data_IF_362228094187
#
_entry.id   IF_362228094187
#
_cell.length_a   1.000
_cell.length_b   1.000
_cell.length_c   1.000
_cell.angle_alpha   90.00
_cell.angle_beta   90.00
_cell.angle_gamma   90.00
#
_symmetry.space_group_name_H-M   'P 1'
#
loop_
_entity.id
_entity.type
_entity.pdbx_description
1 polymer ?
#
# COMPACT_ATOMS: atom_id res chain seq x y z
N UNK A 1 2.59 -0.61 7.57
CA UNK A 1 1.45 -0.42 7.91
C UNK A 1 0.83 -0.57 6.26
N UNK A 2 -0.56 -1.22 6.16
CA UNK A 2 -1.16 -0.90 4.53
C UNK A 2 -1.89 0.56 4.77
N UNK A 3 -1.99 0.71 3.77
CA UNK A 3 -3.26 2.34 4.11
C UNK A 3 -4.33 2.16 4.92
N UNK A 4 -4.70 3.32 5.32
CA UNK A 4 -5.93 3.43 6.17
C UNK A 4 -7.18 3.49 5.16
N UNK A 5 -7.88 3.04 5.31
CA UNK A 5 -8.87 3.16 4.63
C UNK A 5 -9.86 3.96 5.24
N UNK A 6 -10.11 4.63 6.38
CA UNK A 6 -10.98 5.44 7.19
C UNK A 6 -12.21 4.79 7.54
N UNK A 7 -13.37 5.68 7.21
CA UNK A 7 -14.42 5.22 7.40
C UNK A 7 -15.14 4.00 7.07
N UNK A 8 -14.40 3.59 5.88
CA UNK A 8 -14.64 2.29 5.30
C UNK A 8 -13.82 0.94 5.72
N UNK A 9 -13.01 1.00 6.99
CA UNK A 9 -12.66 0.23 7.54
C UNK A 9 -13.54 -0.70 8.18
N UNK A 10 -13.32 -1.82 8.00
CA UNK A 10 -14.43 -3.24 8.42
C UNK A 10 -16.15 -3.54 7.76
N UNK A 11 -16.14 -2.38 6.83
CA UNK A 11 -17.41 -2.08 5.60
C UNK A 11 -17.40 -3.41 4.54
N UNK A 12 -18.08 -4.08 4.17
CA UNK A 12 -17.89 -4.72 2.98
C UNK A 12 -18.07 -3.88 1.85
N UNK A 13 -17.37 -4.33 0.65
CA UNK A 13 -17.71 -3.82 -0.44
C UNK A 13 -18.75 -3.44 -1.44
N UNK A 14 -20.37 -4.68 -0.92
CA UNK A 14 -21.23 -3.96 -1.30
C UNK A 14 -22.38 -3.40 -0.50
N UNK A 15 -21.89 -3.46 0.77
CA UNK A 15 -22.66 -2.59 1.79
C UNK A 15 -21.75 -0.99 1.80
N UNK A 16 -20.43 -0.86 0.78
CA UNK A 16 -19.91 0.59 0.76
C UNK A 16 -20.59 1.10 -0.30
N UNK A 17 -20.76 0.41 -1.73
CA UNK A 17 -21.48 0.65 -2.38
C UNK A 17 -23.05 1.31 -2.56
N UNK A 18 -23.58 0.53 -1.95
CA UNK A 18 -24.64 0.32 -1.75
C UNK A 18 -25.16 1.88 -0.85
N UNK A 19 -24.37 2.47 -0.07
CA UNK A 19 -24.18 3.12 0.80
C UNK A 19 -23.72 4.40 0.37
N UNK A 20 -22.68 4.44 -0.48
CA UNK A 20 -20.97 5.73 -1.41
C UNK A 20 -21.93 5.69 -2.87
N UNK A 21 -22.00 4.66 -3.28
CA UNK A 21 -22.36 4.69 -4.87
C UNK A 21 -21.72 3.76 -5.11
N UNK A 22 -21.24 3.27 -6.53
CA UNK A 22 -20.50 2.39 -7.01
C UNK A 22 -19.54 3.23 -7.92
N UNK A 23 -19.76 4.55 -8.35
CA UNK A 23 -18.51 5.44 -8.83
C UNK A 23 -17.72 6.15 -7.91
N UNK A 24 -18.23 6.34 -7.02
CA UNK A 24 -17.40 7.12 -5.59
C UNK A 24 -16.47 6.20 -5.36
N UNK A 25 -16.85 4.75 -4.44
CA UNK A 25 -16.51 3.58 -3.90
C UNK A 25 -15.11 3.06 -5.39
N UNK A 26 -15.50 3.27 -6.32
CA UNK A 26 -14.30 3.60 -7.53
C UNK A 26 -13.59 4.41 -7.72
N UNK A 27 -13.68 5.49 -7.14
CA UNK A 27 -12.84 6.21 -6.96
C UNK A 27 -12.42 6.19 -6.27
N UNK A 28 -12.65 6.17 -4.66
CA UNK A 28 -11.58 5.80 -3.40
C UNK A 28 -11.11 4.61 -3.64
N UNK A 29 -11.07 3.91 -4.65
CA UNK A 29 -10.15 2.78 -4.95
C UNK A 29 -9.23 2.46 -6.26
N UNK A 30 -9.70 3.77 -6.95
CA UNK A 30 -8.67 3.63 -7.51
C UNK A 30 -8.31 5.21 -7.79
N UNK A 31 -7.96 6.14 -6.85
CA UNK A 31 -7.68 7.74 -6.99
C UNK A 31 -6.37 6.92 -6.47
N UNK A 32 -5.42 8.07 -6.93
CA UNK A 32 -3.81 8.17 -6.50
C UNK A 32 -3.80 8.99 -4.93
N UNK A 33 -5.10 10.02 -5.00
CA UNK A 33 -4.55 11.39 -4.51
C UNK A 33 -5.78 11.42 -3.44
N UNK A 34 -7.28 11.10 -4.11
CA UNK A 34 -8.28 11.24 -2.70
C UNK A 34 -8.40 9.95 -2.28
N UNK A 35 -8.85 10.43 -0.38
CA UNK A 35 -8.43 9.78 0.28
C UNK A 35 -10.30 9.05 0.45
N UNK A 36 -10.54 7.81 0.81
CA UNK A 36 -11.69 7.73 1.87
C UNK A 36 -12.20 8.69 2.99
N UNK A 37 -13.33 8.64 3.10
CA UNK A 37 -14.19 9.66 4.19
C UNK A 37 -12.96 9.20 5.68
N UNK A 38 -12.84 10.31 6.31
CA UNK A 38 -11.96 10.03 7.52
C UNK A 38 -12.53 9.70 8.40
N UNK A 39 -11.94 8.98 9.47
CA UNK A 39 -12.49 8.19 10.99
C UNK A 39 -11.80 9.54 11.45
N UNK A 40 -13.19 10.47 12.61
CA UNK A 40 -13.08 11.38 13.57
C UNK A 40 -12.07 10.59 14.77
N UNK A 41 -11.77 11.56 15.32
CA UNK A 41 -10.23 11.27 16.07
C UNK A 41 -10.76 10.82 17.70
N UNK A 42 -12.29 11.21 17.77
CA UNK A 42 -12.81 10.53 18.66
C UNK A 42 -13.74 8.81 18.56
N UNK A 43 -13.37 8.63 17.33
CA UNK A 43 -13.71 7.10 16.82
C UNK A 43 -13.14 5.97 17.62
N UNK A 44 -13.91 5.10 18.37
CA UNK A 44 -12.74 4.29 18.79
C UNK A 44 -12.10 3.51 18.12
N UNK A 45 -11.96 3.54 16.61
CA UNK A 45 -11.59 2.68 15.53
C UNK A 45 -9.84 3.49 14.90
N UNK A 46 -10.34 4.88 15.74
CA UNK A 46 -9.48 5.55 15.58
C UNK A 46 -7.70 5.17 15.74
N UNK A 47 -6.86 4.88 14.94
CA UNK A 47 -5.24 4.42 15.61
C UNK A 47 -4.84 5.05 17.34
N UNK A 48 -5.31 6.39 16.95
CA UNK A 48 -5.01 7.18 18.60
C UNK A 48 -5.54 6.53 19.66
N UNK A 49 -6.31 5.44 19.56
CA UNK A 49 -7.08 4.65 20.72
C UNK A 49 -6.18 3.12 20.81
N UNK A 50 -5.34 3.14 19.99
CA UNK A 50 -4.85 1.68 19.75
C UNK A 50 -2.85 1.83 20.76
N UNK A 51 -2.82 0.87 21.83
CA UNK A 51 -1.61 1.38 22.34
C UNK A 51 0.05 0.85 21.50
N UNK A 52 -0.56 0.14 20.47
CA UNK A 52 0.60 0.07 19.56
C UNK A 52 1.40 1.52 18.75
N UNK A 53 0.37 2.45 18.81
CA UNK A 53 0.77 3.95 18.48
C UNK A 53 0.85 4.59 19.41
N UNK A 54 1.11 4.21 20.86
CA UNK A 54 1.02 5.42 21.89
C UNK A 54 2.00 6.03 22.21
N UNK A 55 3.29 5.60 21.09
CA UNK A 55 4.43 6.52 21.24
C UNK A 55 4.85 7.66 20.05
N UNK A 56 3.89 7.51 19.05
CA UNK A 56 3.56 8.34 18.39
C UNK A 56 2.87 9.63 18.25
N UNK A 57 3.41 10.63 17.83
CA UNK A 57 2.65 12.03 17.70
C UNK A 57 1.25 11.92 17.30
N UNK A 58 -0.03 11.91 18.04
CA UNK A 58 -1.56 12.01 17.88
C UNK A 58 -1.57 12.83 16.67
N UNK A 59 -1.10 13.62 15.85
CA UNK A 59 -1.01 14.20 14.55
C UNK A 59 -0.49 13.64 13.47
N UNK A 60 0.29 12.75 13.79
CA UNK A 60 0.57 11.33 12.42
C UNK A 60 -0.14 10.25 12.58
N UNK A 61 -1.00 10.02 13.15
CA UNK A 61 -2.14 8.81 12.81
C UNK A 61 -2.58 9.41 12.09
N UNK A 62 -3.23 8.35 11.26
CA UNK A 62 -4.08 8.79 10.42
C UNK A 62 -5.71 8.21 10.46
N UNK A 63 -6.25 9.10 10.34
CA UNK A 63 -7.94 9.22 10.49
C UNK A 63 -7.77 8.34 8.54
N UNK A 64 -7.50 8.93 7.77
CA UNK A 64 -7.72 8.06 6.40
C UNK A 64 -6.53 8.09 5.34
N UNK A 65 -5.95 7.39 4.27
CA UNK A 65 -5.01 7.76 3.78
C UNK A 65 -5.66 7.67 2.36
N UNK A 66 -5.02 8.19 1.09
CA UNK A 66 -4.74 8.23 -0.31
C UNK A 66 -3.39 7.10 -0.29
N UNK A 67 -3.60 7.25 -1.21
CA UNK A 67 -2.28 6.10 -1.92
C UNK A 67 -0.55 7.08 -1.63
N UNK A 68 -1.11 8.37 -2.66
CA UNK A 68 0.00 9.64 -2.19
C UNK A 68 0.41 9.56 -0.82
N UNK A 69 -0.35 9.44 0.49
CA UNK A 69 -0.32 9.91 1.84
C UNK A 69 0.39 8.23 2.32
N UNK A 70 0.20 7.57 1.71
CA UNK A 70 0.77 6.52 2.66
C UNK A 70 2.21 6.18 1.47
N UNK A 71 2.27 6.73 0.37
CA UNK A 71 3.68 7.10 0.34
C UNK A 71 4.49 7.98 0.59
N UNK A 72 4.31 9.44 1.33
CA UNK A 72 4.47 10.32 1.74
C UNK A 72 5.39 9.63 3.27
N UNK A 73 4.83 8.92 3.95
CA UNK A 73 5.48 7.83 4.98
C UNK A 73 6.05 6.89 5.27
N UNK A 74 6.03 6.28 3.81
CA UNK A 74 6.81 5.08 3.26
C UNK A 74 8.28 5.57 2.93
N UNK A 75 8.25 6.24 2.21
CA UNK A 75 9.30 6.98 1.81
C UNK A 75 10.51 7.09 2.92
N UNK A 76 10.50 8.09 3.70
CA UNK A 76 11.35 8.43 4.79
C UNK A 76 11.61 7.00 5.40
N UNK A 77 11.03 5.96 5.59
CA UNK A 77 11.62 4.54 5.97
C UNK A 77 12.42 4.17 4.78
N UNK A 78 11.95 4.00 3.78
CA UNK A 78 12.92 4.05 2.70
C UNK A 78 14.37 4.46 2.79
N UNK A 79 14.35 6.06 2.83
CA UNK A 79 15.30 6.45 3.02
C UNK A 79 16.83 5.70 4.21
N UNK A 80 15.99 6.37 5.31
CA UNK A 80 16.55 6.98 6.65
C UNK A 80 16.84 4.90 7.14
N UNK A 81 16.30 4.30 6.87
CA UNK A 81 16.23 3.00 7.36
C UNK A 81 16.55 1.86 6.41
N UNK A 82 15.84 2.00 5.06
CA UNK A 82 16.24 0.30 4.63
C UNK A 82 17.49 0.68 3.64
N UNK A 83 17.56 1.73 3.56
CA UNK A 83 18.66 2.15 2.40
C UNK A 83 20.15 2.45 2.99
N UNK A 84 20.20 2.30 4.30
CA UNK A 84 21.56 2.15 4.93
C UNK A 84 21.46 1.35 5.59
N UNK A 85 20.67 0.22 5.66
CA UNK A 85 20.92 -1.00 6.15
C UNK A 85 21.05 -1.82 4.34
N UNK A 86 21.04 -1.54 3.50
CA UNK A 86 21.51 -2.21 2.14
C UNK A 86 22.68 -1.68 1.76
N UNK A 87 23.01 -0.48 1.87
CA UNK A 87 24.58 0.11 1.82
C UNK A 87 25.33 -0.72 3.07
N UNK A 88 25.15 -0.85 4.03
CA UNK A 88 25.82 -1.36 4.76
C UNK A 88 26.28 -2.89 4.57
N UNK A 89 25.54 -3.53 3.43
CA UNK A 89 25.74 -4.86 2.99
C UNK A 89 24.92 -6.20 3.21
N UNK A 90 23.88 -5.83 3.72
CA UNK A 90 22.73 -6.80 4.50
C UNK A 90 21.76 -6.70 3.33
N UNK A 91 21.50 -8.27 3.28
CA UNK A 91 20.13 -8.10 2.37
C UNK A 91 18.95 -8.30 3.06
N UNK A 92 18.33 -7.01 3.07
CA UNK A 92 17.13 -7.51 3.57
C UNK A 92 15.83 -7.60 2.65
N UNK A 93 14.78 -8.15 3.38
CA UNK A 93 13.71 -8.92 3.29
C UNK A 93 12.44 -8.14 3.87
N UNK A 94 11.28 -7.73 2.78
CA UNK A 94 10.42 -6.79 2.86
C UNK A 94 8.98 -7.44 3.26
N UNK A 95 8.27 -7.85 4.42
CA UNK A 95 7.19 -8.22 4.75
C UNK A 95 6.26 -7.22 5.50
N UNK A 96 5.12 -7.13 3.97
CA UNK A 96 4.39 -5.75 4.22
C UNK A 96 3.06 -5.97 3.39
N UNK A 97 1.95 -4.90 2.68
CA UNK A 97 1.05 -4.66 2.52
C UNK A 97 1.31 -4.50 1.45
N UNK A 98 -0.13 -4.38 0.53
CA UNK A 98 -0.36 -3.84 -0.77
C UNK A 98 -0.11 -2.47 -0.92
N UNK A 99 -0.65 -2.07 -0.31
CA UNK A 99 -0.19 -0.29 -0.56
C UNK A 99 1.28 0.03 -0.07
N UNK A 100 1.77 -0.12 1.04
CA UNK A 100 2.77 0.09 1.66
C UNK A 100 3.97 -0.80 0.09
N UNK A 101 4.23 -1.67 -0.39
CA UNK A 101 4.65 -1.96 -1.10
C UNK A 101 4.27 -1.29 -1.96
N UNK A 102 3.22 -1.33 -3.35
CA UNK A 102 2.62 -0.25 -4.18
C UNK A 102 3.18 1.05 -4.43
N UNK A 103 3.55 1.55 -3.01
CA UNK A 103 4.53 3.04 -2.08
C UNK A 103 6.40 2.64 -2.72
N UNK A 104 6.95 2.15 -2.80
CA UNK A 104 8.29 1.57 -2.78
C UNK A 104 8.23 1.04 -4.16
N UNK A 105 7.29 0.10 -4.99
CA UNK A 105 7.56 0.02 -6.31
C UNK A 105 7.14 1.31 -7.04
N UNK A 106 6.33 2.02 -7.37
CA UNK A 106 6.18 3.56 -7.66
C UNK A 106 7.62 4.30 -7.23
N UNK A 107 7.88 4.76 -6.72
CA UNK A 107 9.07 4.93 -6.57
C UNK A 107 10.42 4.53 -6.90
N UNK A 108 10.65 3.81 -6.42
CA UNK A 108 11.28 2.31 -7.24
C UNK A 108 11.81 2.24 -9.18
N UNK A 109 10.35 2.35 -9.70
CA UNK A 109 9.83 1.83 -11.02
C UNK A 109 9.84 3.26 -11.68
N UNK A 110 9.64 4.90 -11.09
CA UNK A 110 9.59 5.84 -11.27
C UNK A 110 8.02 5.91 -12.23
N UNK A 111 7.01 5.55 -11.30
CA UNK A 111 5.72 4.98 -11.75
C UNK A 111 5.52 6.10 -11.67
N UNK A 112 4.46 5.96 -13.23
CA UNK A 112 3.15 7.13 -12.96
C UNK A 112 1.84 6.86 -12.05
N UNK A 113 1.45 8.00 -11.62
CA UNK A 113 0.17 8.05 -10.80
C UNK A 113 -0.91 7.16 -11.31
N UNK A 114 -1.25 6.76 -12.61
CA UNK A 114 -2.10 5.85 -13.51
C UNK A 114 -1.81 4.44 -13.72
N UNK A 115 -0.08 4.47 -13.94
CA UNK A 115 0.13 3.31 -13.71
C UNK A 115 0.36 2.57 -12.27
N UNK A 116 0.50 3.74 -11.32
CA UNK A 116 0.67 2.63 -9.88
C UNK A 116 -0.71 2.57 -9.28
N UNK A 117 -1.99 3.20 -10.06
CA UNK A 117 -3.21 2.16 -9.53
C UNK A 117 -2.95 0.89 -10.18
N UNK A 118 -3.41 0.76 -11.55
CA UNK A 118 -3.31 -0.19 -12.19
C UNK A 118 -2.46 -1.34 -11.89
N UNK A 119 -1.22 -1.42 -11.10
CA UNK A 119 -0.35 -2.12 -10.71
C UNK A 119 -1.18 -2.76 -9.53
N UNK A 120 -1.16 -4.38 -9.88
CA UNK A 120 -1.48 -5.68 -9.01
C UNK A 120 -0.10 -6.28 -8.64
N UNK A 121 0.43 -6.02 -6.94
CA UNK A 121 0.96 -7.46 -6.48
C UNK A 121 0.78 -8.54 -6.08
N UNK A 122 0.93 -9.89 -6.52
CA UNK A 122 0.56 -11.01 -5.97
C UNK A 122 0.97 -11.33 -4.48
N UNK A 123 -0.55 -11.30 -3.59
CA UNK A 123 -0.38 -12.24 -2.48
C UNK A 123 1.04 -12.98 -2.15
N UNK A 124 2.21 -12.67 -1.11
CA UNK A 124 2.79 -13.58 -0.74
C UNK A 124 3.79 -14.46 -2.26
N UNK A 125 3.78 -13.70 -3.52
CA UNK A 125 4.81 -13.84 -4.65
C UNK A 125 6.50 -12.96 -4.01
N UNK A 126 7.41 -13.39 -3.48
CA UNK A 126 9.07 -12.53 -3.44
C UNK A 126 9.02 -11.73 -4.59
N UNK A 127 9.04 -10.60 -4.80
CA UNK A 127 9.25 -9.37 -5.84
C UNK A 127 10.35 -9.25 -5.07
N UNK A 128 11.96 -9.75 -6.22
CA UNK A 128 13.49 -9.29 -5.80
C UNK A 128 13.40 -7.92 -6.79
N UNK A 129 14.25 -6.96 -6.01
CA UNK A 129 14.97 -5.91 -6.71
C UNK A 129 16.44 -6.02 -6.92
N UNK A 130 16.70 -6.08 -7.68
CA UNK A 130 18.69 -5.81 -7.98
C UNK A 130 18.93 -4.40 -8.26
N UNK A 131 19.54 -3.53 -7.28
CA UNK A 131 20.10 -2.54 -7.39
C UNK A 131 21.51 -1.90 -7.61
N UNK A 132 21.78 -0.86 -8.14
CA UNK A 132 22.87 -0.43 -8.45
C UNK A 132 23.69 0.40 -7.38
N UNK A 133 24.62 0.73 -7.01
CA UNK A 133 25.70 1.16 -5.81
C UNK A 133 24.76 2.81 -5.67
N UNK A 134 23.76 3.11 -6.38
CA UNK A 134 23.19 4.85 -6.17
C UNK A 134 21.65 4.16 -5.86
N UNK A 135 21.31 3.13 -5.62
CA UNK A 135 20.07 2.28 -5.02
C UNK A 135 18.93 2.43 -6.02
N UNK A 136 19.41 2.79 -7.33
CA UNK A 136 18.26 2.75 -8.87
C UNK A 136 18.03 1.19 -9.05
N UNK A 137 16.95 0.42 -9.42
CA UNK A 137 16.52 -0.50 -10.00
C UNK A 137 17.56 -0.76 -11.36
N UNK A 138 18.07 -2.26 -11.35
CA UNK A 138 18.54 -2.61 -12.57
C UNK A 138 17.33 -2.92 -13.41
N UNK A 139 16.79 -4.18 -12.33
CA UNK A 139 15.85 -4.73 -12.45
C UNK A 139 14.60 -5.53 -11.44
N UNK A 140 13.91 -5.97 -11.56
CA UNK A 140 13.02 -7.01 -10.89
C UNK A 140 12.45 -7.54 -11.45
N UNK A 141 12.53 -9.14 -10.51
CA UNK A 141 11.23 -9.95 -10.83
C UNK A 141 10.58 -10.87 -9.73
N UNK A 142 9.42 -11.29 -10.23
CA UNK A 142 9.10 -12.52 -9.34
C UNK A 142 9.75 -13.29 -9.46
N UNK A 143 9.59 -14.70 -8.17
CA UNK A 143 10.00 -15.77 -7.46
C UNK A 143 8.86 -16.72 -7.53
N UNK A 144 8.50 -17.14 -8.68
CA UNK A 144 7.15 -18.01 -9.11
C UNK A 144 7.26 -18.57 -10.62
N UNK A 145 6.20 -19.75 -10.37
CA UNK A 145 6.38 -20.49 -11.97
C UNK A 145 5.31 -19.46 -12.65
N UNK A 146 5.63 -18.93 -14.15
CA UNK A 146 4.89 -17.98 -14.59
C UNK A 146 3.16 -18.22 -14.74
N UNK A 147 2.44 -19.15 -14.88
CA UNK A 147 1.59 -19.89 -14.46
C UNK A 147 0.85 -19.59 -13.26
N UNK A 148 1.47 -20.30 -12.15
CA UNK A 148 0.97 -19.86 -10.88
C UNK A 148 1.06 -18.53 -11.21
N UNK A 149 2.02 -17.41 -11.07
CA UNK A 149 2.23 -15.92 -10.64
C UNK A 149 1.19 -15.24 -11.62
N UNK A 150 0.91 -16.13 -12.50
CA UNK A 150 -0.43 -15.49 -13.52
C UNK A 150 -1.80 -15.73 -13.13
N UNK A 151 -2.39 -16.77 -12.08
CA UNK A 151 -3.07 -16.97 -11.37
C UNK A 151 -3.79 -16.29 -10.04
N UNK A 152 -1.68 -16.15 -9.62
CA UNK A 152 -1.93 -15.19 -8.36
C UNK A 152 -2.41 -13.62 -8.78
N UNK A 153 -1.87 -13.35 -9.86
CA UNK A 153 -2.48 -12.06 -10.80
C UNK A 153 -3.59 -11.46 -10.67
N UNK A 154 -4.19 -12.65 -10.90
CA UNK A 154 -5.48 -12.94 -11.40
C UNK A 154 -6.75 -12.63 -9.92
N UNK A 155 -5.98 -13.02 -9.07
CA UNK A 155 -6.71 -13.32 -8.12
C UNK A 155 -6.62 -12.26 -7.10
N UNK A 156 -5.59 -11.57 -6.96
CA UNK A 156 -5.80 -10.01 -6.95
C UNK A 156 -6.52 -9.00 -7.31
N UNK A 157 -6.60 -9.17 -9.14
CA UNK A 157 -7.35 -8.13 -9.53
C UNK A 157 -9.27 -8.57 -9.56
N UNK A 158 -9.29 -9.55 -8.97
CA UNK A 158 -10.93 -9.90 -8.52
C UNK A 158 -10.92 -9.67 -7.56
N UNK A 159 -9.79 -9.18 -6.55
CA UNK A 159 -10.78 -9.14 -4.95
C UNK A 159 -11.43 -7.84 -5.35
N UNK A 160 -12.71 -8.43 -4.63
CA UNK A 160 -13.65 -7.72 -4.79
C UNK A 160 -14.95 -7.07 -5.83
N UNK A 161 -14.89 -8.11 -6.61
CA UNK A 161 -15.76 -8.40 -7.61
C UNK A 161 -16.87 -9.27 -6.64
N UNK A 162 -18.17 -8.75 -6.75
CA UNK A 162 -19.28 -9.29 -6.50
C UNK A 162 -19.34 -11.25 -6.76
N UNK A 163 -19.46 -11.76 -5.80
CA UNK A 163 -19.55 -13.30 -6.04
C UNK A 163 -21.28 -13.01 -6.61
#
# INVERSE_FOLDING_TARGET
>A
NERHYGALAGLNKSETAAKHGEEQVKIWRRSFDIPPPPLAASDPLHPSHDPRYAGLDPRVLPGTESLKLTIDRVLPYWHDVLVPAIRSGKRVAIAAHGNSLRALVKYLDDMSDEAIIALNIPTAVPLVYELDANMRPIKNYYLADPEELKKLMDAVANQGKAK
#
